data_IF_863750101186
#
_entry.id   IF_863750101186
#
_cell.length_a   1.000
_cell.length_b   1.000
_cell.length_c   1.000
_cell.angle_alpha   90.00
_cell.angle_beta   90.00
_cell.angle_gamma   90.00
#
_symmetry.space_group_name_H-M   'P 1'
#
loop_
_entity.id
_entity.type
_entity.pdbx_description
1 polymer ?
#
# COMPACT_ATOMS: atom_id res chain seq x y z
N UNK A 1 13.24 4.65 21.42
CA UNK A 1 11.97 4.44 22.22
C UNK A 1 11.53 3.41 21.60
N UNK A 2 10.61 3.58 20.07
CA UNK A 2 9.80 2.42 20.07
C UNK A 2 10.46 0.98 19.96
N UNK A 3 11.90 0.81 19.39
CA UNK A 3 12.17 -0.15 20.04
C UNK A 3 12.63 -0.60 20.61
N UNK A 4 12.25 -0.08 22.14
CA UNK A 4 12.09 -0.29 23.69
C UNK A 4 10.81 -0.96 23.87
N UNK A 5 9.85 -0.39 23.36
CA UNK A 5 8.50 -1.30 23.17
C UNK A 5 8.55 -2.35 22.24
N UNK A 6 9.26 -2.83 21.55
CA UNK A 6 9.38 -4.43 21.00
C UNK A 6 10.50 -5.10 21.80
N UNK A 7 11.16 -5.13 22.60
CA UNK A 7 11.98 -5.80 23.48
C UNK A 7 11.11 -7.04 24.66
N UNK A 8 11.52 -7.75 24.37
CA UNK A 8 11.38 -8.80 25.06
C UNK A 8 11.87 -9.09 26.21
N UNK A 9 11.70 -9.17 27.87
CA UNK A 9 12.79 -9.88 28.53
C UNK A 9 12.58 -10.68 28.48
N UNK A 10 14.03 -11.47 28.61
CA UNK A 10 14.75 -12.77 28.40
C UNK A 10 13.88 -13.71 29.13
N UNK A 11 13.88 -14.85 28.11
CA UNK A 11 14.03 -16.24 28.65
C UNK A 11 15.16 -17.17 28.13
N UNK A 12 15.93 -17.82 28.53
CA UNK A 12 16.80 -18.80 28.65
C UNK A 12 16.31 -19.90 27.76
N UNK A 13 17.53 -20.94 27.11
CA UNK A 13 17.02 -21.52 25.83
C UNK A 13 16.56 -22.99 26.13
N UNK A 14 15.72 -23.27 25.19
CA UNK A 14 15.83 -24.89 25.25
C UNK A 14 15.88 -25.96 23.94
N UNK A 15 16.39 -26.86 24.49
CA UNK A 15 17.11 -27.71 23.63
C UNK A 15 17.21 -27.97 21.84
N UNK A 16 17.64 -27.89 20.94
CA UNK A 16 17.70 -28.98 20.12
C UNK A 16 17.16 -30.34 19.98
N UNK A 17 16.20 -31.34 19.48
CA UNK A 17 16.29 -32.24 19.07
C UNK A 17 16.27 -32.51 17.38
N UNK A 18 16.78 -33.38 16.35
CA UNK A 18 16.70 -33.85 15.09
C UNK A 18 16.02 -34.76 15.07
N UNK A 19 15.74 -34.42 13.87
CA UNK A 19 16.00 -36.19 12.75
C UNK A 19 15.39 -35.60 11.41
N UNK A 20 15.88 -36.29 10.58
CA UNK A 20 15.52 -36.27 8.97
C UNK A 20 14.92 -37.41 8.66
N UNK A 21 14.41 -37.38 7.89
CA UNK A 21 13.93 -38.69 7.33
C UNK A 21 13.41 -38.50 5.68
N UNK A 22 14.23 -39.02 4.88
CA UNK A 22 13.99 -38.74 3.61
C UNK A 22 13.46 -39.59 3.34
N UNK A 23 12.27 -39.12 1.92
CA UNK A 23 11.70 -40.04 1.44
C UNK A 23 11.90 -40.40 -0.09
N UNK A 24 12.30 -41.64 -0.57
CA UNK A 24 12.58 -41.92 -1.69
C UNK A 24 11.16 -41.49 -2.80
N UNK A 25 10.90 -41.50 -3.48
CA UNK A 25 9.83 -41.50 -4.83
C UNK A 25 10.22 -42.38 -5.82
N UNK A 26 9.79 -43.56 -6.42
CA UNK A 26 9.96 -44.51 -7.66
C UNK A 26 9.53 -44.20 -9.43
N UNK A 27 10.51 -44.30 -10.01
CA UNK A 27 10.23 -43.75 -11.36
C UNK A 27 8.97 -44.00 -12.21
N UNK A 28 8.61 -43.26 -12.82
CA UNK A 28 7.76 -44.04 -14.07
C UNK A 28 7.96 -43.03 -15.41
N UNK A 29 7.67 -44.14 -16.35
CA UNK A 29 8.29 -43.94 -17.80
C UNK A 29 8.18 -42.75 -18.60
N UNK A 30 9.19 -42.58 -19.54
CA UNK A 30 8.59 -41.89 -21.06
C UNK A 30 8.09 -42.35 -21.62
N UNK A 31 7.37 -42.17 -22.72
CA UNK A 31 6.70 -42.37 -24.30
C UNK A 31 6.61 -41.43 -25.08
N UNK A 32 7.34 -41.13 -26.49
CA UNK A 32 7.30 -40.38 -26.89
C UNK A 32 5.91 -40.53 -27.89
N UNK A 33 4.98 -39.20 -28.27
CA UNK A 33 4.43 -39.30 -29.97
C UNK A 33 4.68 -37.61 -30.12
N UNK A 34 5.84 -37.50 -31.23
CA UNK A 34 5.74 -36.93 -32.38
C UNK A 34 4.71 -35.97 -33.06
N UNK A 35 5.07 -34.91 -33.45
CA UNK A 35 4.52 -34.13 -34.39
C UNK A 35 3.81 -34.18 -35.86
N UNK A 36 2.37 -33.78 -35.93
CA UNK A 36 2.34 -34.73 -37.79
C UNK A 36 1.65 -32.47 -37.73
N UNK A 37 2.19 -31.77 -38.65
CA UNK A 37 2.28 -30.36 -39.69
C UNK A 37 0.91 -31.36 -40.82
N UNK A 38 -0.32 -30.63 -40.83
CA UNK A 38 -0.95 -30.42 -41.84
C UNK A 38 -1.56 -29.00 -42.31
N UNK A 39 -1.59 -28.21 -43.17
CA UNK A 39 -2.66 -26.94 -43.64
C UNK A 39 -3.70 -26.97 -43.96
N UNK A 40 -4.61 -25.74 -44.04
CA UNK A 40 -5.06 -25.50 -45.31
C UNK A 40 -6.33 -24.28 -44.67
N UNK A 41 -5.74 -23.69 -45.87
CA UNK A 41 -6.45 -22.12 -45.76
C UNK A 41 -7.58 -22.04 -46.38
N UNK A 42 -8.78 -20.96 -45.89
CA UNK A 42 -9.41 -20.11 -46.57
C UNK A 42 -10.06 -19.18 -46.00
N UNK A 43 -9.95 -17.89 -46.53
CA UNK A 43 -10.48 -16.26 -45.94
C UNK A 43 -11.69 -16.33 -46.37
N UNK A 44 -12.14 -15.06 -45.72
CA UNK A 44 -13.58 -14.18 -45.83
C UNK A 44 -12.99 -13.29 -44.79
N UNK A 45 -13.11 -12.04 -45.48
CA UNK A 45 -13.18 -11.30 -45.64
C UNK A 45 -14.80 -10.54 -44.34
N UNK A 46 -14.63 -10.06 -43.35
CA UNK A 46 -15.54 -9.32 -43.10
C UNK A 46 -15.01 -7.70 -42.03
N UNK A 47 -14.90 -6.45 -42.41
CA UNK A 47 -14.59 -5.62 -42.02
C UNK A 47 -15.37 -4.75 -40.61
N UNK A 48 -14.21 -4.59 -39.78
CA UNK A 48 -15.15 -4.20 -38.05
C UNK A 48 -13.91 -3.34 -38.04
N UNK A 49 -13.75 -1.95 -37.37
CA UNK A 49 -13.13 -1.04 -37.52
C UNK A 49 -12.27 -1.40 -36.52
N UNK A 50 -10.98 -0.99 -36.32
CA UNK A 50 -9.80 -0.98 -35.80
C UNK A 50 -10.36 0.07 -34.36
N UNK A 51 -10.57 -0.50 -33.33
CA UNK A 51 -10.93 0.32 -32.11
C UNK A 51 -8.68 0.01 -32.14
N UNK A 52 -7.99 1.13 -31.87
CA UNK A 52 -6.58 0.93 -31.28
C UNK A 52 -6.87 0.67 -29.85
N UNK A 53 -6.56 -0.30 -29.59
CA UNK A 53 -5.99 -0.46 -27.98
C UNK A 53 -4.80 0.12 -27.86
N UNK A 54 -4.85 1.49 -27.40
CA UNK A 54 -4.09 2.04 -27.05
C UNK A 54 -3.38 1.20 -25.69
N UNK A 55 -2.41 -0.12 -26.15
CA UNK A 55 -2.07 -0.11 -25.28
C UNK A 55 -0.59 0.75 -24.56
N UNK A 56 -1.17 1.34 -23.85
CA UNK A 56 -0.32 2.65 -23.23
C UNK A 56 0.94 1.76 -22.32
N UNK A 57 1.77 1.05 -23.09
CA UNK A 57 3.17 0.33 -22.52
C UNK A 57 4.21 1.84 -23.10
N UNK A 58 4.50 2.67 -22.10
CA UNK A 58 5.53 3.85 -22.13
C UNK A 58 6.61 2.83 -23.29
N UNK A 59 6.99 3.74 -24.87
CA UNK A 59 8.30 3.43 -25.48
C UNK A 59 9.21 3.15 -24.54
N UNK A 60 10.30 2.55 -24.37
CA UNK A 60 11.24 2.41 -23.78
C UNK A 60 12.37 4.01 -24.04
N UNK A 61 12.24 4.66 -24.89
CA UNK A 61 12.48 6.12 -25.59
C UNK A 61 11.99 7.17 -24.61
N UNK A 62 10.94 6.55 -23.52
CA UNK A 62 10.25 7.80 -22.80
C UNK A 62 10.96 7.83 -21.58
N UNK A 63 11.64 7.15 -21.02
CA UNK A 63 12.64 7.52 -19.62
C UNK A 63 13.87 7.50 -19.66
N UNK A 64 14.50 8.28 -18.77
CA UNK A 64 16.16 8.74 -18.52
C UNK A 64 17.08 7.50 -18.49
N UNK A 65 16.70 6.19 -17.77
CA UNK A 65 17.12 4.93 -18.25
C UNK A 65 16.06 4.11 -18.71
N UNK A 66 16.08 2.89 -19.45
CA UNK A 66 15.96 2.08 -20.03
C UNK A 66 15.68 1.14 -19.14
N UNK A 67 14.15 0.80 -19.05
CA UNK A 67 13.30 0.65 -18.11
C UNK A 67 13.56 -1.72 -18.07
N UNK A 68 14.28 -2.06 -16.94
CA UNK A 68 13.83 -3.43 -17.25
C UNK A 68 12.50 -4.06 -17.01
N UNK A 69 12.18 -5.66 -17.19
CA UNK A 69 10.83 -5.62 -17.29
C UNK A 69 10.98 -6.42 -15.99
N UNK A 70 10.06 -5.89 -15.24
CA UNK A 70 8.74 -6.29 -13.91
C UNK A 70 8.97 -7.29 -13.92
N UNK A 71 9.50 -8.43 -12.59
CA UNK A 71 8.58 -9.68 -12.23
C UNK A 71 7.37 -10.12 -12.65
N UNK A 72 7.04 -11.22 -13.31
CA UNK A 72 5.13 -11.11 -13.73
C UNK A 72 5.03 -11.81 -12.21
N UNK A 73 4.08 -10.87 -11.73
CA UNK A 73 3.07 -11.58 -10.40
C UNK A 73 1.82 -12.28 -10.50
N UNK A 74 1.75 -13.60 -10.62
CA UNK A 74 1.08 -14.22 -10.87
C UNK A 74 -0.64 -13.72 -9.63
N UNK A 75 -1.78 -13.52 -9.92
CA UNK A 75 -2.69 -13.38 -9.19
C UNK A 75 -3.87 -14.26 -9.43
N UNK A 76 -4.32 -15.16 -8.96
CA UNK A 76 -5.56 -16.02 -9.30
C UNK A 76 -6.67 -15.24 -10.16
N UNK A 77 -7.35 -15.82 -10.78
CA UNK A 77 -8.65 -15.12 -11.59
C UNK A 77 -10.14 -15.60 -10.18
N UNK A 78 -10.79 -14.32 -10.57
CA UNK A 78 -11.98 -13.63 -9.41
C UNK A 78 -12.49 -13.10 -9.51
N UNK A 79 -13.67 -12.23 -8.86
CA UNK A 79 -14.58 -11.32 -8.82
C UNK A 79 -13.88 -10.11 -8.74
N UNK A 80 -14.60 -9.11 -9.02
CA UNK A 80 -14.24 -7.69 -8.10
C UNK A 80 -14.75 -7.31 -7.15
N UNK A 81 -14.17 -6.36 -5.98
CA UNK A 81 -14.42 -5.58 -5.46
C UNK A 81 -14.59 -4.07 -6.00
N UNK A 82 -15.98 -3.04 -5.42
CA UNK A 82 -15.83 -1.52 -5.03
C UNK A 82 -14.82 -1.50 -4.45
N UNK A 83 -14.03 -0.35 -4.73
CA UNK A 83 -12.84 0.20 -3.69
C UNK A 83 -13.18 1.91 -3.57
N UNK A 84 -13.54 2.47 -2.29
CA UNK A 84 -13.65 3.62 -2.18
C UNK A 84 -12.19 4.21 -1.33
N UNK A 85 -11.46 5.19 -1.90
CA UNK A 85 -10.39 5.99 -1.21
C UNK A 85 -11.33 7.31 -0.60
N UNK A 86 -10.76 7.58 0.68
CA UNK A 86 -11.09 7.62 1.92
C UNK A 86 -9.83 9.20 2.21
N UNK A 87 -9.95 10.34 2.48
CA UNK A 87 -9.10 11.43 2.62
C UNK A 87 -9.93 11.30 4.53
N UNK A 88 -8.89 10.50 5.09
CA UNK A 88 -9.41 10.84 6.81
C UNK A 88 -9.16 12.53 7.30
N UNK A 89 -9.10 13.23 6.20
CA UNK A 89 -8.93 14.51 7.25
C UNK A 89 -7.98 14.78 8.31
N UNK A 90 -7.00 14.32 7.97
CA UNK A 90 -5.43 14.13 8.66
C UNK A 90 -4.82 14.90 8.31
N UNK A 91 -4.11 16.04 8.81
CA UNK A 91 -2.98 16.32 8.75
C UNK A 91 -1.72 16.04 9.59
N UNK A 92 -0.62 15.52 9.28
CA UNK A 92 0.21 15.01 10.27
C UNK A 92 1.40 15.44 9.82
N UNK A 93 2.14 16.01 10.19
CA UNK A 93 3.73 16.80 9.52
C UNK A 93 4.82 15.85 11.15
N UNK A 94 5.43 15.71 10.27
CA UNK A 94 6.87 15.12 11.51
C UNK A 94 8.44 14.97 10.32
N UNK A 95 9.38 15.09 11.41
CA UNK A 95 10.71 15.14 10.76
C UNK A 95 10.82 13.69 9.92
N UNK A 96 11.17 14.09 8.51
CA UNK A 96 11.66 13.25 7.78
C UNK A 96 12.64 12.33 8.30
N UNK A 97 13.97 12.54 8.99
CA UNK A 97 14.84 11.79 9.48
C UNK A 97 14.70 10.89 10.64
N UNK A 98 13.03 10.71 11.13
CA UNK A 98 12.62 9.76 11.49
C UNK A 98 12.43 8.35 10.88
N UNK A 99 11.93 8.41 9.58
CA UNK A 99 11.72 7.77 8.90
C UNK A 99 12.41 7.10 8.05
N UNK A 100 13.00 8.19 6.92
CA UNK A 100 13.70 8.00 5.72
C UNK A 100 14.94 8.97 5.83
N UNK A 101 15.68 9.03 5.17
CA UNK A 101 17.13 9.48 4.33
C UNK A 101 17.57 8.77 3.27
N UNK A 102 18.47 10.16 2.56
CA UNK A 102 18.89 11.25 3.15
C UNK A 102 17.98 12.07 3.35
N UNK A 103 18.48 13.05 4.04
CA UNK A 103 17.92 14.24 4.00
C UNK A 103 18.48 15.34 2.78
N UNK A 104 16.82 15.31 1.60
CA UNK A 104 16.88 15.93 1.14
C UNK A 104 16.52 17.57 0.63
N UNK A 105 17.06 18.44 0.60
CA UNK A 105 16.42 19.75 1.04
C UNK A 105 15.50 20.50 0.81
N UNK A 106 14.37 20.99 1.64
CA UNK A 106 13.35 21.11 1.47
C UNK A 106 12.21 19.71 2.18
N UNK A 107 12.65 19.16 2.19
CA UNK A 107 11.88 17.95 2.76
C UNK A 107 12.48 17.26 4.02
N UNK A 108 12.66 18.61 4.94
CA UNK A 108 13.33 17.98 6.54
C UNK A 108 12.18 17.56 7.24
N UNK A 109 10.82 18.21 7.05
CA UNK A 109 9.58 17.59 7.24
C UNK A 109 8.62 16.98 6.29
N UNK A 110 7.94 15.85 6.33
CA UNK A 110 7.35 15.51 6.05
C UNK A 110 6.00 15.60 5.84
N UNK A 111 5.17 15.63 5.04
CA UNK A 111 3.35 15.59 5.09
C UNK A 111 2.90 14.50 5.20
N UNK A 112 2.12 14.12 5.85
CA UNK A 112 1.94 12.64 6.05
C UNK A 112 0.18 12.60 6.13
N UNK A 113 -0.67 12.66 4.88
CA UNK A 113 -1.62 11.98 5.32
C UNK A 113 -2.57 10.86 5.95
N UNK A 114 -3.31 10.60 6.22
CA UNK A 114 -3.92 9.17 6.36
C UNK A 114 -5.26 9.02 5.60
N UNK A 115 -4.77 7.75 4.57
CA UNK A 115 -5.80 7.50 3.73
C UNK A 115 -6.54 6.17 4.59
N UNK A 116 -8.00 5.90 3.93
CA UNK A 116 -8.83 4.87 4.36
C UNK A 116 -9.11 4.61 3.01
N UNK A 117 -9.49 3.15 2.76
CA UNK A 117 -10.58 2.45 1.84
C UNK A 117 -11.38 1.71 2.19
N UNK A 118 -12.80 1.88 1.91
CA UNK A 118 -14.23 1.36 1.76
C UNK A 118 -14.18 0.35 0.42
N UNK A 119 -14.47 -0.70 1.43
CA UNK A 119 -14.16 -2.43 0.25
C UNK A 119 -15.48 -2.80 0.53
N UNK A 120 -16.00 -2.58 -0.94
CA UNK A 120 -17.53 -3.25 -0.74
C UNK A 120 -17.48 -4.47 -1.51
N UNK A 121 -18.03 -5.34 -1.10
CA UNK A 121 -18.39 -7.07 -2.11
C UNK A 121 -19.79 -6.82 -2.56
N UNK A 122 -19.97 -7.62 -3.50
CA UNK A 122 -21.13 -7.58 -4.21
C UNK A 122 -22.03 -9.05 -3.57
N UNK A 123 -21.59 -9.54 -2.61
CA UNK A 123 -22.69 -10.28 -1.62
C UNK A 123 -23.01 -9.17 -0.26
N UNK A 124 -22.60 -8.22 -0.40
CA UNK A 124 -23.31 -6.60 0.59
C UNK A 124 -22.73 -6.39 1.88
N UNK A 125 -21.31 -7.29 1.77
CA UNK A 125 -20.71 -7.00 3.29
C UNK A 125 -19.45 -5.63 2.68
N UNK A 126 -19.41 -4.57 3.54
CA UNK A 126 -18.57 -3.66 3.90
C UNK A 126 -17.37 -3.74 4.85
N UNK A 127 -16.39 -2.99 4.77
CA UNK A 127 -14.81 -3.27 5.45
C UNK A 127 -14.36 -1.75 4.68
N UNK A 128 -13.39 -1.56 6.08
CA UNK A 128 -12.73 -0.65 6.04
C UNK A 128 -11.13 -0.79 6.21
N UNK A 129 -10.39 -0.58 5.10
CA UNK A 129 -8.97 -1.09 5.79
C UNK A 129 -8.22 0.51 6.38
N UNK A 130 -7.62 0.31 7.12
CA UNK A 130 -8.01 1.59 8.44
C UNK A 130 -8.46 2.40 8.69
N UNK A 131 -8.66 3.46 9.63
CA UNK A 131 -9.02 4.49 10.10
C UNK A 131 -8.53 5.76 9.99
N UNK A 132 -6.86 5.77 10.29
CA UNK A 132 -6.30 6.99 10.08
C UNK A 132 -6.21 7.30 11.55
N UNK A 133 -6.16 9.12 12.26
CA UNK A 133 -5.92 9.00 13.19
C UNK A 133 -7.41 9.47 13.79
N UNK A 134 -7.31 9.07 15.02
CA UNK A 134 -8.94 9.50 15.87
C UNK A 134 -8.58 10.79 15.98
N UNK A 135 -9.73 11.39 15.85
CA UNK A 135 -10.28 13.04 15.75
C UNK A 135 -9.84 13.40 17.43
N UNK A 136 -10.04 13.07 18.23
CA UNK A 136 -9.66 13.13 19.26
C UNK A 136 -8.11 12.83 19.91
N UNK A 137 -7.05 12.85 19.36
CA UNK A 137 -5.92 12.30 19.15
C UNK A 137 -5.12 12.37 20.74
N UNK A 138 -5.58 13.63 21.10
CA UNK A 138 -4.87 13.86 22.43
C UNK A 138 -5.49 12.57 23.86
N UNK A 139 -6.48 11.59 23.67
CA UNK A 139 -7.11 10.82 24.19
C UNK A 139 -6.42 9.18 23.25
N UNK A 140 -5.04 9.52 22.46
CA UNK A 140 -4.12 8.39 22.52
C UNK A 140 -3.53 7.85 24.05
N UNK A 141 -3.19 6.51 23.89
CA UNK A 141 -2.46 6.26 24.75
C UNK A 141 -0.98 7.00 25.69
N UNK A 142 -1.29 7.03 26.75
CA UNK A 142 -0.27 8.00 27.42
C UNK A 142 1.13 7.71 26.78
N UNK A 143 1.73 5.84 26.19
CA UNK A 143 2.51 5.99 25.59
C UNK A 143 2.83 6.25 24.34
N UNK A 144 1.99 6.08 23.57
CA UNK A 144 2.03 6.63 22.28
C UNK A 144 1.70 8.55 22.36
N UNK A 145 1.09 8.78 23.25
CA UNK A 145 0.76 10.68 23.26
C UNK A 145 2.41 11.37 23.55
N UNK A 146 3.37 10.53 24.27
CA UNK A 146 4.31 11.11 24.70
C UNK A 146 5.36 10.71 23.64
N UNK A 147 4.54 10.10 22.48
CA UNK A 147 5.96 10.03 21.05
C UNK A 147 5.40 11.15 20.39
N UNK A 148 4.09 11.81 20.21
CA UNK A 148 3.53 12.54 19.04
C UNK A 148 3.98 13.99 19.78
N UNK A 149 4.44 14.12 20.51
CA UNK A 149 5.20 15.95 20.96
C UNK A 149 5.48 16.39 19.97
N UNK A 150 6.06 18.04 20.03
CA UNK A 150 6.57 18.45 19.52
C UNK A 150 7.54 18.16 19.04
N UNK A 151 8.63 17.69 18.06
CA UNK A 151 7.91 18.76 15.97
C UNK A 151 6.88 18.22 15.45
N UNK A 152 6.36 17.08 16.07
CA UNK A 152 5.01 16.50 15.62
C UNK A 152 3.77 17.52 15.05
N UNK A 153 2.82 17.70 14.72
CA UNK A 153 1.58 18.56 14.38
C UNK A 153 1.13 18.01 14.18
N UNK A 154 -0.25 17.57 14.63
CA UNK A 154 -1.58 16.49 14.70
C UNK A 154 -2.61 17.24 14.21
N UNK A 155 -3.38 17.52 13.23
CA UNK A 155 -4.86 18.31 13.16
C UNK A 155 -5.66 16.81 12.32
N UNK A 156 -6.84 16.74 13.13
CA UNK A 156 -7.75 15.79 12.44
C UNK A 156 -9.41 16.27 12.60
N UNK A 157 -10.14 16.47 11.54
CA UNK A 157 -11.34 17.37 11.39
C UNK A 157 -12.28 16.02 11.87
N UNK A 158 -12.30 15.07 11.32
CA UNK A 158 -12.96 14.25 11.53
C UNK A 158 -12.56 12.32 11.53
N UNK A 159 -13.59 11.48 12.88
CA UNK A 159 -13.22 10.17 12.42
C UNK A 159 -13.90 9.68 11.32
N UNK A 160 -12.88 8.72 10.33
CA UNK A 160 -13.63 7.80 9.40
C UNK A 160 -14.83 7.17 9.59
N UNK A 161 -15.80 6.78 10.69
CA UNK A 161 -17.31 7.03 10.97
C UNK A 161 -18.00 8.07 10.77
N UNK A 162 -17.68 9.08 10.97
CA UNK A 162 -18.13 10.66 10.79
C UNK A 162 -18.10 11.05 9.37
N UNK A 163 -17.44 10.34 8.66
CA UNK A 163 -17.34 11.03 7.46
C UNK A 163 -18.16 10.05 6.75
N UNK A 164 -18.05 8.55 6.59
CA UNK A 164 -19.23 7.72 6.45
C UNK A 164 -20.78 7.97 6.95
N UNK A 165 -20.74 8.45 7.65
CA UNK A 165 -22.39 8.37 8.48
C UNK A 165 -23.01 9.98 7.83
N UNK A 166 -22.01 10.77 7.67
CA UNK A 166 -22.83 11.75 7.16
C UNK A 166 -23.12 11.86 5.62
N UNK A 167 -22.29 10.71 4.57
CA UNK A 167 -22.31 10.62 3.04
C UNK A 167 -23.18 9.26 2.63
N UNK A 168 -23.72 8.96 3.80
CA UNK A 168 -25.14 8.15 3.76
C UNK A 168 -24.62 6.70 3.80
N UNK A 169 -23.49 6.19 4.53
CA UNK A 169 -23.16 4.85 5.01
C UNK A 169 -23.82 4.42 6.86
N UNK A 170 -24.70 3.68 6.55
CA UNK A 170 -25.05 3.64 8.40
C UNK A 170 -24.68 2.96 8.79
N UNK A 171 -23.35 3.44 9.50
CA UNK A 171 -22.15 3.07 10.31
C UNK A 171 -23.07 2.85 11.91
N UNK A 172 -23.71 4.08 12.22
CA UNK A 172 -24.44 3.36 13.74
C UNK A 172 -25.14 2.21 13.28
N UNK A 173 -26.06 1.95 12.25
CA UNK A 173 -27.02 1.09 12.20
C UNK A 173 -26.29 -0.05 11.70
N UNK A 174 -24.76 0.01 11.90
CA UNK A 174 -23.92 -1.41 11.71
C UNK A 174 -23.87 -1.57 10.04
N UNK A 175 -23.89 -0.23 9.33
CA UNK A 175 -23.41 -1.26 7.44
C UNK A 175 -22.02 -1.72 7.49
N UNK A 176 -21.13 -1.46 8.59
CA UNK A 176 -19.44 -2.08 8.35
C UNK A 176 -19.57 -2.90 9.02
N UNK A 177 -19.27 -4.58 7.94
CA UNK A 177 -18.62 -5.47 8.93
C UNK A 177 -17.63 -5.83 9.76
N UNK A 178 -16.61 -4.96 9.06
CA UNK A 178 -15.31 -4.98 9.64
C UNK A 178 -14.44 -4.13 9.29
N UNK A 179 -13.50 -3.94 10.63
CA UNK A 179 -11.97 -2.99 10.18
C UNK A 179 -10.98 -3.50 9.80
N UNK A 180 -10.12 -3.39 9.27
CA UNK A 180 -9.48 -3.93 8.54
C UNK A 180 -8.02 -2.86 8.74
N UNK A 181 -7.05 -3.38 10.35
CA UNK A 181 -6.05 -2.76 10.99
C UNK A 181 -5.03 -3.11 9.50
N UNK A 182 -3.88 -2.58 8.37
CA UNK A 182 -2.58 -2.81 8.08
C UNK A 182 -1.68 -3.08 8.98
N UNK A 183 -1.67 -2.06 10.16
CA UNK A 183 -1.27 -2.35 11.87
C UNK A 183 -1.44 -1.19 12.50
N UNK A 184 -1.13 -1.16 13.83
CA UNK A 184 -1.91 -1.01 14.99
C UNK A 184 -1.08 0.36 15.19
N UNK A 185 -0.38 1.29 14.42
CA UNK A 185 0.36 2.19 14.71
C UNK A 185 -0.75 3.06 14.46
N UNK A 186 -0.72 4.39 15.70
CA UNK A 186 -1.57 5.26 15.73
C UNK A 186 -2.53 5.73 15.08
N UNK A 187 -1.96 6.31 13.92
CA UNK A 187 -2.71 7.03 12.32
C UNK A 187 -2.72 5.85 11.64
N UNK A 188 -3.17 4.73 11.57
CA UNK A 188 -3.76 4.00 11.43
C UNK A 188 -5.46 3.10 11.73
N UNK A 189 -5.33 2.87 13.13
CA UNK A 189 -5.86 2.38 13.78
C UNK A 189 -7.61 2.97 14.60
N UNK A 190 -7.22 4.33 13.68
CA UNK A 190 -8.28 5.53 14.11
C UNK A 190 -9.12 5.11 15.70
N UNK A 191 -10.22 5.54 15.62
CA UNK A 191 -10.88 4.93 17.09
C UNK A 191 -12.33 4.01 16.73
N UNK A 192 -12.42 3.16 16.84
CA UNK A 192 -13.25 1.80 16.68
C UNK A 192 -14.07 1.81 17.46
N UNK A 193 -14.26 2.79 18.44
CA UNK A 193 -15.41 2.85 19.45
C UNK A 193 -16.49 3.66 18.63
N UNK A 194 -16.20 4.25 17.81
CA UNK A 194 -17.13 4.90 16.95
C UNK A 194 -18.13 3.89 16.15
N UNK A 195 -17.55 2.92 16.00
CA UNK A 195 -18.64 1.78 15.47
C UNK A 195 -19.10 0.65 16.35
N UNK A 196 -20.48 0.09 15.91
CA UNK A 196 -21.24 -0.72 16.57
C UNK A 196 -20.28 -1.78 17.48
N UNK A 197 -20.74 -2.42 18.41
CA UNK A 197 -19.57 -3.63 18.43
C UNK A 197 -19.79 -4.88 17.76
N UNK A 198 -20.89 -4.82 16.48
CA UNK A 198 -21.07 -5.82 15.99
C UNK A 198 -20.05 -5.90 14.42
N UNK A 199 -19.29 -4.90 14.99
CA UNK A 199 -18.13 -4.25 13.25
C UNK A 199 -16.79 -5.10 14.50
N UNK A 200 -16.37 -6.24 13.42
CA UNK A 200 -15.60 -6.69 13.67
C UNK A 200 -13.74 -5.94 13.85
N UNK A 201 -13.25 -6.46 14.20
CA UNK A 201 -11.60 -5.79 14.55
C UNK A 201 -10.74 -6.66 13.70
N UNK A 202 -10.00 -6.89 12.56
CA UNK A 202 -9.27 -7.72 11.37
C UNK A 202 -7.81 -7.32 11.37
N UNK A 203 -7.07 -7.93 12.21
CA UNK A 203 -5.72 -7.93 12.27
C UNK A 203 -4.71 -8.64 11.64
N UNK A 204 -3.62 -8.45 11.37
CA UNK A 204 -1.85 -8.99 11.16
C UNK A 204 -1.87 -9.97 11.91
N UNK A 205 -1.19 -11.02 11.76
CA UNK A 205 -0.96 -12.16 12.98
C UNK A 205 -0.06 -11.44 13.81
N UNK A 206 -0.04 -11.71 15.06
CA UNK A 206 0.77 -11.60 16.49
C UNK A 206 0.38 -10.24 17.20
N UNK A 207 -0.30 -9.40 16.36
CA UNK A 207 -1.03 -8.37 17.48
C UNK A 207 -1.56 -8.52 18.57
N UNK A 208 -2.28 -9.24 18.82
CA UNK A 208 -3.18 -9.87 20.14
C UNK A 208 -2.59 -10.21 20.99
N UNK A 209 -1.34 -11.20 20.50
CA UNK A 209 -0.65 -11.62 21.55
C UNK A 209 0.05 -10.80 22.23
N UNK A 210 0.98 -9.55 21.32
CA UNK A 210 2.15 -8.99 21.46
C UNK A 210 2.05 -7.82 22.35
N UNK A 211 0.59 -7.29 21.69
CA UNK A 211 0.24 -5.73 22.36
C UNK A 211 -0.89 -5.89 23.30
N UNK A 212 -1.66 -6.80 23.91
CA UNK A 212 -2.48 -7.47 24.43
C UNK A 212 -2.42 -7.58 25.53
N UNK A 213 -2.92 -6.95 27.24
CA UNK A 213 -3.94 -5.98 27.35
C UNK A 213 -3.47 -4.67 26.96
N UNK A 214 -4.62 -3.69 26.46
CA UNK A 214 -4.34 -2.53 26.02
C UNK A 214 -4.16 -1.26 27.37
N UNK A 215 -4.22 -0.13 26.67
CA UNK A 215 -4.29 1.02 28.12
C UNK A 215 -5.83 1.25 28.33
N UNK A 216 -6.56 1.32 29.40
CA UNK A 216 -5.67 1.25 30.63
C UNK A 216 -5.19 0.00 31.11
N UNK A 217 -6.04 -1.21 31.05
CA UNK A 217 -5.27 -2.44 31.76
C UNK A 217 -3.49 -2.61 31.88
N UNK A 218 -3.34 -2.06 30.54
CA UNK A 218 -1.87 -2.05 30.62
C UNK A 218 -1.36 -0.63 30.67
N UNK A 219 -0.97 0.03 32.00
CA UNK A 219 -0.22 1.58 31.60
C UNK A 219 0.64 1.98 30.52
N UNK A 220 1.64 0.79 30.57
CA UNK A 220 2.22 1.11 29.07
C UNK A 220 1.63 0.62 27.63
N UNK A 221 0.43 0.19 27.35
CA UNK A 221 -0.26 -0.12 26.42
C UNK A 221 -0.03 0.76 25.71
N UNK A 222 0.34 0.37 24.25
CA UNK A 222 0.18 1.27 22.96
C UNK A 222 -1.08 1.24 22.00
N UNK A 223 -2.00 0.35 22.50
CA UNK A 223 -3.52 0.20 21.79
C UNK A 223 -4.25 0.36 22.84
N UNK A 224 -5.59 1.29 22.55
CA UNK A 224 -6.30 1.23 23.56
C UNK A 224 -7.60 0.53 23.65
N UNK A 225 -7.72 -0.54 24.96
CA UNK A 225 -8.46 -1.55 25.04
C UNK A 225 -10.03 -1.24 24.44
N UNK A 226 -10.30 0.07 24.50
CA UNK A 226 -12.11 0.75 23.64
C UNK A 226 -11.91 -0.12 22.13
N UNK A 227 -10.76 -0.12 21.74
CA UNK A 227 -11.08 -0.71 20.52
C UNK A 227 -11.14 -1.66 19.97
N UNK A 228 -10.76 -2.72 21.19
CA UNK A 228 -11.43 -4.44 21.11
C UNK A 228 -12.79 -4.44 22.01
N UNK A 229 -13.21 -3.45 22.85
CA UNK A 229 -14.19 -3.95 23.90
C UNK A 229 -15.48 -4.14 23.45
N UNK A 230 -16.45 -5.53 23.41
CA UNK A 230 -17.49 -5.69 22.94
C UNK A 230 -17.81 -6.56 21.58
N UNK A 231 -16.41 -6.25 21.00
CA UNK A 231 -16.32 -7.05 19.52
C UNK A 231 -15.44 -8.25 19.03
N UNK A 232 -15.90 -8.72 17.90
CA UNK A 232 -14.74 -9.79 17.88
C UNK A 232 -13.72 -9.58 16.82
N UNK A 233 -12.48 -9.98 17.77
CA UNK A 233 -11.00 -9.72 16.70
C UNK A 233 -10.71 -10.87 16.06
N UNK A 234 -10.00 -10.96 14.94
CA UNK A 234 -10.24 -11.87 14.04
C UNK A 234 -8.70 -11.72 13.89
N UNK A 235 -8.01 -12.69 14.05
CA UNK A 235 -6.35 -12.37 13.33
C UNK A 235 -6.31 -13.30 11.99
N UNK A 236 -5.43 -12.95 11.02
CA UNK A 236 -5.41 -13.72 9.83
C UNK A 236 -4.23 -14.59 9.98
N UNK A 237 -4.67 -15.56 9.44
CA UNK A 237 -3.82 -16.66 9.47
C UNK A 237 -2.89 -17.54 8.26
N UNK A 238 -1.93 -16.77 7.61
CA UNK A 238 -1.99 -16.75 6.37
C UNK A 238 -1.14 -18.32 5.91
N UNK A 239 -1.03 -19.08 6.78
CA UNK A 239 -1.06 -20.27 6.99
C UNK A 239 -1.93 -21.53 6.87
N UNK A 240 -3.09 -21.31 6.64
CA UNK A 240 -4.25 -21.85 7.02
C UNK A 240 -4.22 -22.17 5.66
N UNK A 241 -4.46 -21.61 4.61
CA UNK A 241 -4.12 -21.89 2.64
C UNK A 241 -2.87 -20.99 2.55
N UNK A 242 -1.63 -21.72 2.66
CA UNK A 242 -0.80 -21.11 2.28
C UNK A 242 -0.63 -20.90 0.43
N UNK A 243 -0.92 -19.97 0.33
CA UNK A 243 0.05 -19.73 -1.40
C UNK A 243 0.39 -18.40 -1.26
N UNK A 244 1.20 -17.48 -2.17
CA UNK A 244 1.72 -16.22 -2.54
C UNK A 244 1.19 -15.82 -3.70
N UNK A 245 1.28 -14.42 -3.56
CA UNK A 245 0.78 -13.50 -4.50
C UNK A 245 2.40 -12.37 -4.63
N UNK A 246 3.40 -12.25 -5.73
CA UNK A 246 4.99 -11.86 -5.57
C UNK A 246 5.40 -13.19 -4.44
N UNK A 247 6.24 -12.09 -3.65
CA UNK A 247 7.11 -12.23 -2.49
C UNK A 247 6.39 -12.85 -1.37
N UNK A 248 4.80 -12.21 -0.77
CA UNK A 248 4.23 -11.78 -0.01
C UNK A 248 2.93 -12.98 -0.02
N UNK A 249 3.05 -13.91 1.43
CA UNK A 249 1.84 -14.63 1.73
C UNK A 249 0.71 -14.06 1.27
N UNK A 250 -0.27 -14.97 0.91
CA UNK A 250 -1.39 -14.22 0.83
C UNK A 250 -2.64 -14.55 1.20
N UNK A 251 -3.73 -14.51 1.59
CA UNK A 251 -5.27 -14.46 2.21
C UNK A 251 -6.34 -14.11 1.08
N UNK A 252 -6.77 -14.66 1.01
CA UNK A 252 -8.32 -14.40 0.02
C UNK A 252 -9.18 -13.91 1.01
N UNK A 253 -9.63 -13.20 1.09
CA UNK A 253 -10.85 -12.73 2.26
C UNK A 253 -11.79 -12.75 1.97
N UNK A 254 -12.50 -12.71 0.69
CA UNK A 254 -13.77 -13.29 0.84
C UNK A 254 -14.20 -14.72 -0.30
N UNK A 255 -12.64 -15.49 -0.75
CA UNK A 255 -12.41 -16.39 -0.83
C UNK A 255 -13.23 -16.69 -2.42
N UNK A 256 -13.37 -15.34 -3.28
CA UNK A 256 -13.67 -15.38 -4.58
C UNK A 256 -12.75 -14.82 -5.72
N UNK A 257 -11.17 -14.55 -5.04
CA UNK A 257 -10.15 -13.68 -5.79
C UNK A 257 -10.79 -12.08 -6.12
N UNK A 258 -11.34 -11.80 -5.04
CA UNK A 258 -11.93 -10.18 -5.02
C UNK A 258 -11.16 -9.43 -4.26
N UNK A 259 -10.54 -9.70 -3.19
CA UNK A 259 -10.15 -8.89 -2.47
C UNK A 259 -9.20 -10.03 -1.71
N UNK A 260 -7.46 -9.31 -1.37
CA UNK A 260 -6.61 -10.52 -0.42
C UNK A 260 -5.49 -9.27 0.18
N UNK A 261 -5.45 -10.14 1.70
CA UNK A 261 -4.77 -9.54 2.67
C UNK A 261 -3.23 -10.20 2.00
N UNK A 262 -2.30 -9.22 2.04
CA UNK A 262 -0.89 -9.97 2.08
C UNK A 262 -0.19 -9.55 2.96
N UNK A 263 1.10 -10.61 3.68
CA UNK A 263 1.42 -10.81 5.00
C UNK A 263 3.03 -10.05 4.39
N UNK A 264 3.28 -8.29 4.79
CA UNK A 264 4.31 -7.47 4.44
C UNK A 264 4.79 -7.20 5.85
N UNK A 265 6.13 -8.44 6.19
CA UNK A 265 6.54 -8.10 7.28
C UNK A 265 7.58 -6.91 7.49
N UNK A 266 8.18 -6.43 8.55
CA UNK A 266 8.86 -5.30 8.79
C UNK A 266 8.78 -4.39 9.65
N UNK A 267 7.45 -3.39 8.98
CA UNK A 267 7.54 -2.23 9.48
C UNK A 267 6.89 -2.03 10.63
N UNK A 268 5.63 -2.75 11.48
CA UNK A 268 5.11 -3.65 12.74
C UNK A 268 5.21 -4.79 12.68
N UNK A 269 4.53 -5.34 13.90
CA UNK A 269 4.03 -6.84 14.37
C UNK A 269 2.95 -6.55 13.54
N UNK A 270 2.52 -8.30 12.44
CA UNK A 270 1.17 -8.19 11.92
C UNK A 270 1.16 -6.82 10.94
N UNK A 271 2.01 -6.41 10.36
CA UNK A 271 2.00 -5.31 8.91
C UNK A 271 1.08 -6.26 7.62
N UNK A 272 -0.04 -5.99 7.26
CA UNK A 272 -0.25 -6.20 6.02
C UNK A 272 -0.67 -5.59 5.54
N UNK A 273 -0.75 -5.37 4.31
CA UNK A 273 -1.36 -5.26 2.94
C UNK A 273 -2.52 -5.06 1.80
N UNK A 274 -2.95 -4.91 1.60
CA UNK A 274 -4.19 -5.05 0.57
C UNK A 274 -4.36 -5.13 -0.91
N UNK A 275 -4.48 -6.28 -1.59
CA UNK A 275 -4.71 -6.22 -2.95
C UNK A 275 -6.19 -6.37 -3.20
N UNK A 276 -6.72 -5.02 -3.91
CA UNK A 276 -8.59 -5.73 -4.06
C UNK A 276 -8.52 -5.56 -5.58
N UNK A 277 -8.95 -6.73 -5.99
CA UNK A 277 -9.53 -6.39 -7.53
C UNK A 277 -10.91 -5.10 -7.96
N UNK A 278 -9.90 -4.20 -8.85
CA UNK A 278 -11.18 -3.44 -9.17
C UNK A 278 -11.92 -4.19 -10.60
N UNK A 279 -11.64 -4.15 -11.25
CA UNK A 279 -12.36 -4.96 -12.47
C UNK A 279 -11.90 -6.55 -12.74
N UNK A 280 -12.69 -7.07 -13.55
CA UNK A 280 -12.55 -8.76 -13.58
C UNK A 280 -12.74 -9.36 -14.79
N UNK A 281 -11.66 -9.58 -15.44
CA UNK A 281 -12.07 -10.38 -16.95
C UNK A 281 -12.87 -11.47 -16.79
N UNK A 282 -13.56 -12.27 -15.47
CA UNK A 282 -14.76 -13.43 -15.06
C UNK A 282 -15.59 -12.53 -15.14
N UNK A 283 -15.52 -10.96 -15.12
CA UNK A 283 -17.15 -10.66 -14.84
C UNK A 283 -17.17 -9.76 -16.38
N UNK A 284 -16.37 -10.11 -17.24
CA UNK A 284 -16.66 -9.32 -18.72
C UNK A 284 -15.94 -8.15 -19.02
N UNK A 285 -14.56 -7.64 -18.27
CA UNK A 285 -13.88 -6.51 -18.10
C UNK A 285 -12.74 -7.02 -19.30
N UNK A 286 -12.39 -5.69 -20.23
CA UNK A 286 -11.39 -5.96 -21.04
C UNK A 286 -9.50 -6.49 -20.23
N UNK A 287 -9.55 -6.18 -18.78
CA UNK A 287 -8.25 -6.98 -17.59
C UNK A 287 -8.76 -6.86 -16.90
N UNK A 288 -7.57 -7.65 -15.72
CA UNK A 288 -7.74 -7.31 -14.34
C UNK A 288 -7.22 -6.26 -14.23
N UNK A 289 -7.89 -5.59 -13.41
CA UNK A 289 -7.15 -4.12 -12.82
C UNK A 289 -7.41 -4.12 -11.25
N UNK A 290 -5.99 -3.84 -10.05
CA UNK A 290 -6.24 -4.01 -8.85
C UNK A 290 -5.56 -2.23 -7.77
N UNK A 291 -6.23 -2.32 -6.98
CA UNK A 291 -5.82 -1.08 -5.87
C UNK A 291 -4.67 -1.88 -5.03
N UNK A 292 -3.29 -1.30 -4.85
CA UNK A 292 -2.94 -2.27 -3.99
C UNK A 292 -2.60 -1.32 -2.86
N UNK A 293 -2.93 -1.42 -1.57
CA UNK A 293 -3.09 -0.77 -0.24
C UNK A 293 -1.89 -1.00 0.50
N UNK A 294 -0.68 0.08 0.08
CA UNK A 294 0.50 -0.34 0.88
C UNK A 294 1.36 -0.01 2.30
N UNK A 295 -0.16 0.91 2.64
CA UNK A 295 -0.08 1.42 4.00
C UNK A 295 1.77 1.76 4.45
N UNK A 296 2.09 1.13 5.71
CA UNK A 296 3.66 1.65 6.13
C UNK A 296 4.53 0.81 5.11
N UNK A 297 4.18 0.45 4.50
CA UNK A 297 5.29 -0.49 3.54
C UNK A 297 6.65 1.00 2.95
N UNK A 298 5.87 1.80 3.15
CA UNK A 298 6.97 3.20 2.71
C UNK A 298 5.87 4.34 3.52
N UNK A 299 6.54 5.22 4.12
CA UNK A 299 6.09 6.49 4.15
C UNK A 299 5.89 7.53 3.73
N UNK A 300 6.80 7.98 2.40
CA UNK A 300 7.21 8.64 1.42
C UNK A 300 7.00 7.73 0.20
N UNK A 301 6.88 8.05 -1.36
CA UNK A 301 6.99 7.69 -2.43
C UNK A 301 8.50 7.28 -2.73
N UNK A 302 8.73 8.70 -2.79
CA UNK A 302 10.62 8.82 -2.83
C UNK A 302 11.30 7.52 -2.67
N UNK A 303 10.86 6.68 -1.60
CA UNK A 303 11.14 5.24 -0.98
C UNK A 303 11.07 3.88 -1.66
N UNK A 304 10.32 4.17 -2.70
CA UNK A 304 9.93 2.97 -3.67
C UNK A 304 9.79 3.54 -4.62
N UNK A 305 9.84 4.86 -5.48
CA UNK A 305 10.44 5.17 -7.15
C UNK A 305 11.40 6.02 -6.91
N UNK A 306 11.83 6.04 -7.97
CA UNK A 306 12.34 5.16 -9.23
C UNK A 306 12.82 4.30 -8.69
N UNK A 307 12.18 3.11 -9.69
CA UNK A 307 13.12 1.85 -9.62
C UNK A 307 13.43 1.83 -10.92
N UNK A 308 14.52 0.44 -11.12
CA UNK A 308 14.95 -0.39 -12.01
C UNK A 308 13.95 -0.89 -13.22
N UNK A 309 12.35 -0.88 -12.85
CA UNK A 309 11.59 -1.36 -13.70
C UNK A 309 10.87 -0.07 -14.30
N UNK A 310 10.63 1.04 -12.60
CA UNK A 310 10.07 2.30 -13.90
C UNK A 310 10.91 3.34 -12.98
N UNK A 311 12.04 3.56 -14.08
CA UNK A 311 12.76 4.82 -14.37
C UNK A 311 12.22 6.20 -14.42
N UNK A 312 12.81 7.03 -13.76
CA UNK A 312 11.96 8.35 -14.52
C UNK A 312 11.91 8.83 -15.46
N UNK A 313 10.80 9.50 -16.18
CA UNK A 313 10.16 9.86 -17.50
C UNK A 313 11.08 10.81 -17.69
N UNK A 314 11.83 11.06 -19.02
CA UNK A 314 12.34 12.29 -19.58
C UNK A 314 11.20 13.56 -19.11
N UNK A 315 10.26 13.14 -19.98
CA UNK A 315 9.27 14.52 -19.64
C UNK A 315 8.04 14.28 -18.42
N UNK A 316 8.06 15.26 -17.54
CA UNK A 316 7.15 14.80 -16.48
C UNK A 316 6.03 16.50 -16.73
N UNK A 317 4.71 15.46 -16.81
CA UNK A 317 3.57 16.35 -17.01
C UNK A 317 2.67 15.95 -15.86
N UNK A 318 2.14 16.83 -15.66
CA UNK A 318 2.22 18.66 -14.79
C UNK A 318 3.51 18.35 -13.56
N UNK A 319 4.45 19.29 -14.63
CA UNK A 319 5.37 19.72 -14.22
C UNK A 319 5.34 19.53 -12.37
N UNK A 320 6.59 18.72 -11.66
CA UNK A 320 6.53 18.75 -10.48
C UNK A 320 7.36 20.41 -10.11
N UNK A 321 8.03 21.05 -10.54
CA UNK A 321 8.71 22.45 -10.57
C UNK A 321 8.13 23.60 -11.42
N UNK A 322 6.81 23.70 -11.66
CA UNK A 322 5.97 24.49 -12.25
C UNK A 322 7.00 25.95 -11.74
N UNK A 323 7.51 26.64 -10.46
CA UNK A 323 8.00 27.79 -10.56
C UNK A 323 9.30 28.34 -11.55
N UNK A 324 9.78 27.05 -11.76
CA UNK A 324 10.80 26.69 -12.97
C UNK A 324 10.60 26.61 -14.17
N UNK A 325 9.54 25.26 -14.45
CA UNK A 325 9.67 24.86 -15.92
C UNK A 325 7.78 24.92 -15.13
N UNK A 326 6.80 25.52 -16.10
CA UNK A 326 5.66 25.77 -16.19
C UNK A 326 4.89 25.13 -16.08
N UNK A 327 5.10 24.28 -17.58
CA UNK A 327 4.56 22.89 -18.25
C UNK A 327 4.92 21.29 -18.34
N UNK A 328 6.15 21.04 -18.27
CA UNK A 328 6.62 20.26 -18.71
C UNK A 328 8.06 19.81 -17.64
N UNK A 329 8.40 19.51 -16.94
CA UNK A 329 9.73 19.42 -16.46
C UNK A 329 10.60 17.95 -16.78
N UNK A 330 11.87 17.78 -16.89
CA UNK A 330 12.95 17.08 -16.83
C UNK A 330 13.18 16.65 -16.02
N UNK A 331 12.66 14.68 -16.25
CA UNK A 331 13.86 13.48 -15.33
C UNK A 331 14.61 13.99 -14.99
N UNK A 332 16.05 14.08 -15.52
CA UNK A 332 17.22 14.98 -15.44
C UNK A 332 17.47 15.36 -14.50
N UNK A 333 16.42 16.56 -14.14
CA UNK A 333 16.69 17.50 -13.05
C UNK A 333 16.58 16.89 -11.71
N UNK A 334 15.74 15.65 -11.52
CA UNK A 334 15.77 14.96 -10.44
C UNK A 334 16.68 13.50 -10.33
N UNK A 335 16.86 13.33 -11.31
CA UNK A 335 18.00 12.44 -11.38
C UNK A 335 19.46 13.57 -11.30
N UNK A 336 19.90 14.41 -11.78
CA UNK A 336 21.03 15.49 -10.99
C UNK A 336 20.83 15.45 -9.73
N UNK A 337 19.71 15.86 -8.53
CA UNK A 337 19.85 15.79 -7.04
C UNK A 337 19.81 14.43 -6.27
N UNK A 338 19.63 13.39 -7.13
CA UNK A 338 19.36 11.87 -6.74
C UNK A 338 20.76 11.74 -5.77
N UNK A 339 21.05 11.11 -4.80
CA UNK A 339 22.65 10.97 -4.06
C UNK A 339 23.50 9.85 -5.01
N UNK A 340 23.30 8.94 -5.65
CA UNK A 340 23.88 8.45 -6.71
C UNK A 340 23.95 8.95 -8.34
N UNK A 341 23.71 9.87 -8.55
CA UNK A 341 22.65 10.53 -9.56
C UNK A 341 21.97 9.70 -10.50
N UNK A 342 20.99 8.85 -10.38
CA UNK A 342 20.52 7.70 -10.66
C UNK A 342 18.75 7.95 -11.14
N UNK A 343 18.30 7.76 -12.06
CA UNK A 343 16.91 7.93 -12.83
C UNK A 343 16.26 6.36 -12.10
N UNK A 344 16.72 5.73 -11.82
CA UNK A 344 16.20 4.48 -11.48
C UNK A 344 16.49 3.70 -10.43
N UNK A 345 16.59 4.38 -9.31
CA UNK A 345 16.64 3.86 -7.73
C UNK A 345 16.05 5.29 -6.91
N UNK A 346 15.47 4.50 -5.87
CA UNK A 346 14.72 5.45 -5.25
C UNK A 346 15.39 6.77 -4.69
N UNK A 347 15.05 7.74 -3.95
CA UNK A 347 15.76 9.11 -3.32
C UNK A 347 15.84 8.51 -1.80
N UNK A 348 15.19 7.99 -1.20
CA UNK A 348 15.19 8.15 -0.46
C UNK A 348 15.11 6.53 0.38
N UNK A 349 15.78 6.04 1.28
CA UNK A 349 15.79 4.64 2.01
C UNK A 349 15.09 4.75 3.34
N UNK A 350 14.50 3.56 3.76
CA UNK A 350 13.98 3.05 5.48
C UNK A 350 15.75 3.48 5.95
N UNK A 351 15.42 4.13 7.56
CA UNK A 351 16.10 4.47 8.47
C UNK A 351 15.90 3.05 9.32
N UNK A 352 16.66 2.90 10.32
CA UNK A 352 16.64 2.27 11.55
C UNK A 352 15.79 3.31 12.84
N UNK A 353 14.84 2.54 13.15
CA UNK A 353 14.17 3.80 14.13
C UNK A 353 12.47 2.86 14.50
N UNK A 354 12.20 3.22 13.21
CA UNK A 354 10.48 3.32 13.82
C UNK A 354 10.29 1.71 13.19
N UNK A 355 10.78 1.41 12.30
CA UNK A 355 10.58 -0.24 11.90
C UNK A 355 10.45 -1.34 12.93
N UNK A 356 9.87 -2.02 13.12
CA UNK A 356 10.11 -3.39 14.09
C UNK A 356 11.35 -4.23 13.80
N UNK A 357 11.56 -4.59 12.21
CA UNK A 357 12.65 -4.78 11.55
C UNK A 357 12.74 -4.39 10.90
N UNK A 358 13.91 -3.51 10.66
CA UNK A 358 14.48 -2.76 9.63
C UNK A 358 15.09 -3.49 8.17
N UNK A 359 15.40 -4.62 8.22
CA UNK A 359 15.69 -4.92 7.08
C UNK A 359 15.14 -5.85 6.40
N UNK A 360 14.21 -6.64 7.44
CA UNK A 360 13.14 -6.89 6.45
C UNK A 360 11.55 -5.92 6.12
N UNK A 361 11.74 -4.46 6.70
CA UNK A 361 11.17 -3.90 6.04
C UNK A 361 11.49 -3.43 4.84
N UNK A 362 12.95 -3.17 4.71
CA UNK A 362 13.79 -2.83 3.37
C UNK A 362 13.62 -3.97 2.14
N UNK A 363 13.75 -5.23 2.66
CA UNK A 363 13.28 -6.24 2.24
C UNK A 363 12.25 -6.41 1.45
N UNK A 364 10.63 -6.04 2.37
CA UNK A 364 9.20 -5.68 1.83
C UNK A 364 8.80 -4.37 1.09
N UNK A 365 9.57 -3.91 0.99
CA UNK A 365 9.84 -2.47 0.42
C UNK A 365 9.85 -2.97 -0.86
N UNK A 366 11.24 -3.42 -1.62
CA UNK A 366 11.73 -3.77 -2.25
C UNK A 366 10.82 -4.67 -3.14
N UNK A 367 10.24 -5.98 -2.48
CA UNK A 367 9.11 -6.65 -2.96
C UNK A 367 7.97 -5.58 -3.30
N UNK A 368 7.50 -4.44 -2.78
CA UNK A 368 6.36 -4.00 -3.45
C UNK A 368 6.52 -3.52 -4.31
N UNK A 369 8.06 -3.02 -4.70
CA UNK A 369 8.27 -2.16 -6.03
C UNK A 369 8.02 -3.09 -7.49
N UNK A 370 7.68 -4.21 -7.22
CA UNK A 370 7.21 -5.13 -8.26
C UNK A 370 5.99 -5.52 -8.93
N UNK A 371 5.17 -4.84 -7.31
CA UNK A 371 3.74 -4.32 -7.81
C UNK A 371 3.27 -3.57 -8.19
N UNK A 372 3.85 -2.10 -7.86
CA UNK A 372 3.97 -0.58 -8.59
C UNK A 372 4.34 -0.28 -10.04
N UNK A 373 5.55 -1.75 -10.58
CA UNK A 373 5.83 -1.91 -11.83
C UNK A 373 4.93 -2.51 -12.45
N UNK A 374 3.82 -2.97 -12.15
CA UNK A 374 2.92 -3.78 -12.78
C UNK A 374 1.32 -2.82 -13.42
N UNK A 375 1.17 -2.43 -14.85
CA UNK A 375 0.29 -1.62 -15.25
C UNK A 375 -0.75 -1.84 -14.86
N UNK A 376 -1.47 -2.97 -14.85
CA UNK A 376 -2.48 -3.23 -13.81
C UNK A 376 -2.70 -3.31 -12.13
N UNK A 377 -1.91 -2.56 -11.75
CA UNK A 377 -1.49 -2.07 -10.09
C UNK A 377 -1.60 -0.62 -10.10
N UNK A 378 -2.49 -0.10 -9.16
CA UNK A 378 -2.04 1.14 -8.57
C UNK A 378 -1.85 0.89 -7.18
N UNK A 379 -0.22 0.90 -6.81
CA UNK A 379 0.11 1.02 -5.93
C UNK A 379 -0.32 2.00 -5.07
N UNK A 380 -0.92 2.51 -3.44
CA UNK A 380 -0.71 3.10 -2.93
C UNK A 380 -0.38 3.48 -1.39
N UNK A 381 0.20 4.15 -0.55
CA UNK A 381 0.62 4.30 0.55
C UNK A 381 0.12 5.23 1.47
N UNK A 382 -0.33 4.58 3.03
CA UNK A 382 -1.17 5.99 3.58
C UNK A 382 -0.56 6.99 3.41
N UNK A 383 0.63 7.62 3.39
CA UNK A 383 1.04 8.95 3.57
C UNK A 383 1.67 9.42 2.47
N UNK A 384 1.24 9.23 0.94
CA UNK A 384 1.18 9.86 0.48
C UNK A 384 0.56 10.81 -0.12
N UNK A 385 1.25 12.47 0.33
CA UNK A 385 0.63 13.59 0.42
C UNK A 385 -0.08 13.94 -1.36
N UNK A 386 1.04 13.41 -2.42
CA UNK A 386 0.81 13.48 -3.73
C UNK A 386 -0.56 13.51 -4.23
N UNK A 387 -1.14 12.23 -3.37
CA UNK A 387 -2.77 12.32 -3.84
C UNK A 387 -3.50 13.03 -3.55
N UNK A 388 -3.75 14.25 -2.60
CA UNK A 388 -4.17 15.06 -2.09
C UNK A 388 -4.15 16.41 -3.31
N UNK A 389 -3.39 16.45 -4.01
CA UNK A 389 -3.38 17.47 -4.85
C UNK A 389 -4.65 17.27 -6.26
N UNK A 390 -5.16 18.15 -6.75
CA UNK A 390 -5.93 18.23 -8.06
C UNK A 390 -5.31 17.38 -9.36
N UNK A 391 -4.29 17.09 -9.34
CA UNK A 391 -3.71 17.01 -10.27
C UNK A 391 -3.47 15.43 -10.22
N UNK A 392 -3.24 14.90 -9.61
CA UNK A 392 -3.59 14.02 -9.21
C UNK A 392 -4.86 12.45 -9.38
N UNK A 393 -5.59 13.29 -9.57
CA UNK A 393 -6.98 13.00 -10.04
C UNK A 393 -7.63 12.26 -9.12
N UNK A 394 -7.87 12.30 -8.18
CA UNK A 394 -8.50 11.17 -7.25
C UNK A 394 -9.83 11.78 -6.89
N UNK A 395 -10.78 11.33 -7.31
CA UNK A 395 -11.94 11.82 -6.45
C UNK A 395 -12.67 10.45 -5.19
N UNK A 396 -12.22 11.70 -4.65
CA UNK A 396 -12.36 10.73 -3.05
C UNK A 396 -14.25 10.56 -2.63
N UNK A 397 -14.39 9.68 -2.13
CA UNK A 397 -15.42 8.87 -1.47
C UNK A 397 -16.36 10.14 -1.37
N UNK A 398 -17.79 10.99 -1.20
CA UNK A 398 -18.46 9.35 -1.70
C UNK A 398 -18.74 9.47 -3.28
N UNK A 399 -18.30 10.31 -3.87
CA UNK A 399 -18.16 10.59 -5.20
C UNK A 399 -17.60 9.87 -6.52
N UNK A 400 -16.70 8.95 -6.01
CA UNK A 400 -16.61 8.28 -7.19
C UNK A 400 -15.84 6.49 -6.57
N UNK A 401 -15.92 5.77 -6.90
CA UNK A 401 -15.25 3.91 -6.84
C UNK A 401 -13.99 4.32 -7.98
N UNK A 402 -12.65 3.88 -7.47
CA UNK A 402 -11.51 2.78 -7.99
C UNK A 402 -11.59 2.29 -9.17
N UNK A 403 -12.65 1.72 -9.76
CA UNK A 403 -13.20 1.09 -10.92
C UNK A 403 -13.01 1.38 -12.17
N UNK A 404 -12.19 2.80 -12.32
CA UNK A 404 -11.95 3.12 -13.82
C UNK A 404 -10.78 4.21 -13.41
N UNK A 405 -9.99 3.65 -11.98
CA UNK A 405 -8.38 4.78 -11.72
C UNK A 405 -7.76 4.06 -13.27
N UNK A 406 -7.96 2.98 -13.98
CA UNK A 406 -6.93 2.72 -15.28
C UNK A 406 -7.24 3.07 -16.35
N UNK A 407 -8.82 3.81 -16.38
CA UNK A 407 -9.32 4.58 -17.82
C UNK A 407 -8.83 5.92 -17.67
N UNK A 408 -9.08 6.26 -16.75
CA UNK A 408 -8.57 7.90 -15.50
C UNK A 408 -7.22 8.03 -16.26
N UNK A 409 -6.31 7.17 -16.40
CA UNK A 409 -4.65 7.30 -15.84
C UNK A 409 -4.44 7.90 -14.50
N UNK A 410 -4.91 7.52 -13.53
CA UNK A 410 -4.72 7.82 -12.26
C UNK A 410 -3.35 7.44 -11.76
N UNK A 411 -3.33 6.11 -12.27
CA UNK A 411 -1.41 5.88 -11.54
C UNK A 411 -0.08 7.19 -12.72
N UNK A 412 -0.76 6.76 -13.70
CA UNK A 412 0.51 7.83 -14.39
C UNK A 412 0.56 9.56 -14.05
N UNK A 413 -0.77 9.86 -13.38
CA UNK A 413 -1.06 11.30 -12.96
C UNK A 413 -0.11 10.94 -11.34
N UNK A 414 -0.40 10.16 -11.06
CA UNK A 414 0.09 10.38 -8.92
C UNK A 414 1.43 9.62 -9.14
N UNK A 415 1.87 8.75 -10.17
CA UNK A 415 3.20 7.85 -9.55
C UNK A 415 4.37 9.24 -9.85
N UNK A 416 4.30 9.57 -10.17
CA UNK A 416 5.29 11.07 -10.21
C UNK A 416 4.89 12.43 -9.24
N UNK A 417 3.62 12.55 -8.65
CA UNK A 417 3.45 13.89 -8.09
C UNK A 417 3.93 14.23 -6.98
N UNK A 418 5.12 13.18 -6.04
CA UNK A 418 6.16 13.71 -5.07
C UNK A 418 6.73 14.13 -5.67
N UNK A 419 7.30 14.06 -6.65
CA UNK A 419 8.54 14.88 -7.16
C UNK A 419 8.71 16.00 -7.10
N UNK A 420 7.75 17.08 -6.69
CA UNK A 420 6.98 18.52 -6.04
C UNK A 420 8.12 18.47 -4.82
N UNK A 421 8.05 17.51 -3.95
CA UNK A 421 8.46 17.54 -2.67
C UNK A 421 10.19 18.07 -2.80
N UNK A 422 11.00 18.05 -3.90
CA UNK A 422 12.27 17.89 -4.21
C UNK A 422 12.32 18.96 -5.11
N UNK A 423 11.33 20.35 -5.75
CA UNK A 423 11.30 21.02 -6.24
C UNK A 423 12.29 21.96 -5.78
N UNK A 424 12.78 22.16 -4.36
CA UNK A 424 13.62 23.05 -3.56
C UNK A 424 15.27 22.48 -4.05
N UNK A 425 14.92 21.50 -4.04
CA UNK A 425 16.61 20.77 -4.07
C UNK A 425 16.97 21.02 -5.51
N UNK A 426 15.84 20.95 -6.33
CA UNK A 426 16.10 21.12 -7.74
C UNK A 426 16.61 22.68 -8.32
N UNK A 427 15.79 23.00 -7.37
CA UNK A 427 16.13 24.91 -7.79
C UNK A 427 17.74 24.93 -7.06
N UNK A 428 18.08 24.68 -5.76
CA UNK A 428 19.37 24.98 -5.69
C UNK A 428 20.32 23.94 -6.45
N UNK A 429 20.81 22.83 -7.33
CA UNK A 429 21.16 22.36 -8.03
C UNK A 429 21.49 22.81 -9.47
N UNK A 430 20.14 23.58 -9.66
CA UNK A 430 20.38 24.41 -11.30
C UNK A 430 20.97 25.81 -10.44
N UNK A 431 20.84 26.43 -9.72
CA UNK A 431 21.87 27.44 -9.16
C UNK A 431 23.11 27.22 -9.44
N UNK A 432 23.50 25.99 -9.28
CA UNK A 432 25.03 26.41 -9.77
C UNK A 432 25.37 26.12 -10.63
#
# INVERSE_FOLDING_TARGET
>A
MLRLLSARPSAAPHRELSSFRKYTCPKTKRSNKTLSIATLETKIQSKNPLISIIMCSASPDNFVHEPKMAPSIEIPAGNSVNVSIIDCTVSLRAPLALFMGPVIPGLEVMSAPCLSFLIEHSGGRKLLFDLGLRKDWQNLPPAVLGLVQPPWKLEVQKNVAEILQENGVDVAGGAIDGIIWSHWHFDHVGDPSTFPSSTDLIVGPGVVDYLLPGYPGNPNGVLSESAFAGRETKTIDFKAKAFKIGAFPAFDFFGDGSFYLLDVPGHAIGHICGLARTTSKAEGSSGDTFVFMGADTAHHTGAFRPTEYLPLPKEISPSPCERVHPTVCSGHLFQAIHPEHRGDKPHLNIVEGIPNDTQQAISSLKDMQEFDAMENILAIIAHDASLLRPEAGIEWFPHATMRDWKQKDLASKARWGFLRDYSHAVEINQAK
#
